data_IF_547498733266
#
_entry.id   IF_547498733266
#
_cell.length_a   1.000
_cell.length_b   1.000
_cell.length_c   1.000
_cell.angle_alpha   90.00
_cell.angle_beta   90.00
_cell.angle_gamma   90.00
#
_symmetry.space_group_name_H-M   'P 1'
#
loop_
_entity.id
_entity.type
_entity.pdbx_description
1 polymer ?
#
# COMPACT_ATOMS: atom_id res chain seq x y z
N UNK A 1 -15.11 33.24 9.14
CA UNK A 1 -14.58 32.66 8.24
C UNK A 1 -15.26 31.10 8.21
N UNK A 2 -14.36 30.33 9.23
CA UNK A 2 -14.72 28.98 9.61
C UNK A 2 -15.60 28.26 9.67
N UNK A 3 -16.86 28.90 10.06
CA UNK A 3 -18.30 28.47 10.53
C UNK A 3 -18.90 28.67 8.76
N UNK A 4 -18.91 30.07 8.22
CA UNK A 4 -19.77 30.23 7.17
C UNK A 4 -19.17 29.60 5.63
N UNK A 5 -18.11 29.17 5.94
CA UNK A 5 -17.42 27.98 4.88
C UNK A 5 -17.66 26.63 5.38
N UNK A 6 -18.00 26.14 6.48
CA UNK A 6 -18.28 24.82 7.06
C UNK A 6 -19.80 24.42 6.41
N UNK A 7 -20.29 25.55 6.54
CA UNK A 7 -21.91 25.67 6.11
C UNK A 7 -22.52 26.08 4.58
N UNK A 8 -21.67 26.03 3.62
CA UNK A 8 -21.60 26.12 2.39
C UNK A 8 -20.93 24.94 1.62
N UNK A 9 -20.14 24.20 2.22
CA UNK A 9 -19.15 23.21 1.37
C UNK A 9 -19.60 22.17 2.54
N UNK A 10 -20.59 20.87 2.00
CA UNK A 10 -20.61 19.76 2.28
C UNK A 10 -19.32 18.83 2.28
N UNK A 11 -18.88 18.24 3.60
CA UNK A 11 -18.02 17.57 4.10
C UNK A 11 -18.07 16.11 3.09
N UNK A 12 -17.08 15.34 3.12
CA UNK A 12 -17.10 14.16 2.02
C UNK A 12 -18.01 13.02 2.83
N UNK A 13 -18.51 12.85 4.24
CA UNK A 13 -19.41 11.89 4.49
C UNK A 13 -21.46 12.58 4.40
N UNK A 14 -20.98 14.18 4.48
CA UNK A 14 -22.74 14.41 4.32
C UNK A 14 -22.94 14.26 2.63
N UNK A 15 -22.19 14.59 1.42
CA UNK A 15 -22.09 13.92 0.43
C UNK A 15 -22.54 12.44 0.03
N UNK A 16 -21.71 11.62 0.97
CA UNK A 16 -22.23 10.24 0.99
C UNK A 16 -23.46 9.70 1.33
N UNK A 17 -23.47 10.38 2.21
CA UNK A 17 -25.49 10.22 2.71
C UNK A 17 -26.02 10.40 1.98
N UNK A 18 -25.84 11.40 1.34
CA UNK A 18 -26.74 12.17 -0.02
C UNK A 18 -26.85 11.19 -1.26
N UNK A 19 -25.66 10.58 -1.75
CA UNK A 19 -25.55 9.70 -2.78
C UNK A 19 -26.47 8.29 -2.23
N UNK A 20 -26.42 7.99 -1.07
CA UNK A 20 -26.75 6.90 -0.23
C UNK A 20 -28.55 7.02 -0.37
N UNK A 21 -29.34 8.19 0.35
CA UNK A 21 -30.35 8.48 0.24
C UNK A 21 -30.44 8.40 -1.14
N UNK A 22 -29.90 9.00 -2.14
CA UNK A 22 -30.63 9.02 -3.81
C UNK A 22 -31.09 7.59 -4.14
N UNK A 23 -29.87 6.73 -3.90
CA UNK A 23 -29.42 5.25 -3.94
C UNK A 23 -30.78 4.70 -3.40
N UNK A 24 -31.02 4.83 -2.48
CA UNK A 24 -32.51 3.96 -1.82
C UNK A 24 -33.64 4.22 -2.36
N UNK A 25 -33.90 5.41 -2.64
CA UNK A 25 -34.96 6.57 -3.36
C UNK A 25 -35.43 7.06 -2.73
N UNK A 26 -34.92 7.27 -0.99
CA UNK A 26 -35.43 8.19 0.34
C UNK A 26 -35.83 9.45 -0.18
N UNK A 27 -34.68 9.97 -1.50
CA UNK A 27 -34.49 11.68 -1.66
C UNK A 27 -35.59 11.71 -2.08
N UNK A 28 -36.44 13.18 -2.16
CA UNK A 28 -37.82 13.64 -3.06
C UNK A 28 -37.10 14.79 -3.97
N UNK A 29 -37.77 14.34 -5.24
CA UNK A 29 -37.07 15.65 -6.57
C UNK A 29 -39.26 16.34 -6.97
N UNK A 30 -39.03 17.55 -7.10
CA UNK A 30 -40.15 18.29 -7.06
C UNK A 30 -40.34 17.90 -9.01
N UNK A 31 -41.06 17.49 -9.50
CA UNK A 31 -41.33 17.55 -11.20
C UNK A 31 -42.79 18.47 -11.29
N UNK A 32 -42.48 19.40 -12.37
CA UNK A 32 -43.46 19.74 -12.75
C UNK A 32 -44.29 18.89 -14.05
N UNK A 33 -45.50 18.30 -13.84
CA UNK A 33 -45.99 17.51 -15.00
C UNK A 33 -47.45 18.04 -15.57
N UNK A 34 -47.05 17.89 -16.83
CA UNK A 34 -49.03 18.94 -17.67
C UNK A 34 -50.12 17.68 -16.85
N UNK A 35 -51.00 18.35 -16.91
CA UNK A 35 -52.22 17.79 -16.48
C UNK A 35 -53.31 18.79 -18.11
N UNK A 36 -54.55 18.02 -18.61
CA UNK A 36 -55.24 18.77 -18.72
C UNK A 36 -55.86 20.53 -18.44
N UNK A 37 -56.10 20.67 -17.14
CA UNK A 37 -56.06 21.77 -16.27
C UNK A 37 -54.75 22.50 -16.22
N UNK A 38 -53.46 22.74 -16.72
CA UNK A 38 -52.73 22.88 -16.65
C UNK A 38 -51.54 22.04 -16.13
N UNK A 39 -50.45 23.03 -15.47
CA UNK A 39 -49.36 22.38 -15.04
C UNK A 39 -49.24 22.26 -13.31
N UNK A 40 -49.01 21.54 -12.99
CA UNK A 40 -48.99 20.75 -11.26
C UNK A 40 -47.69 20.38 -11.00
N UNK A 41 -47.22 20.77 -9.86
CA UNK A 41 -46.25 20.63 -8.76
C UNK A 41 -46.31 18.89 -7.54
N UNK A 42 -45.59 18.21 -8.33
CA UNK A 42 -45.45 16.66 -7.71
C UNK A 42 -44.54 15.71 -7.08
N UNK A 43 -44.55 15.74 -6.12
CA UNK A 43 -43.04 15.23 -5.40
C UNK A 43 -42.84 13.76 -5.84
N UNK A 44 -41.94 13.40 -6.87
CA UNK A 44 -41.31 11.91 -6.74
C UNK A 44 -40.34 11.62 -6.29
N UNK A 45 -39.82 10.27 -6.26
CA UNK A 45 -38.72 9.69 -5.63
C UNK A 45 -37.52 9.78 -7.17
N UNK A 46 -36.25 9.91 -6.71
CA UNK A 46 -35.11 10.15 -7.52
C UNK A 46 -35.38 8.80 -8.96
N UNK A 47 -35.24 8.59 -10.20
CA UNK A 47 -35.81 8.25 -11.00
C UNK A 47 -34.22 6.97 -11.08
N UNK A 48 -34.59 5.87 -11.91
CA UNK A 48 -33.73 4.61 -11.86
C UNK A 48 -32.78 5.24 -12.12
N UNK A 49 -32.09 6.50 -13.34
CA UNK A 49 -31.06 6.91 -13.70
C UNK A 49 -30.00 7.22 -12.97
N UNK A 50 -30.51 8.52 -12.04
CA UNK A 50 -30.56 8.72 -10.95
C UNK A 50 -29.97 8.04 -9.91
N UNK A 51 -30.89 7.12 -9.10
CA UNK A 51 -30.40 6.26 -8.37
C UNK A 51 -29.13 5.73 -9.20
N UNK A 52 -28.68 5.06 -10.37
CA UNK A 52 -27.84 4.21 -11.17
C UNK A 52 -26.66 4.94 -11.12
N UNK A 53 -26.91 6.70 -11.25
CA UNK A 53 -25.55 7.47 -11.31
C UNK A 53 -25.22 7.82 -9.71
N UNK A 54 -25.81 7.70 -8.55
CA UNK A 54 -25.44 8.08 -7.27
C UNK A 54 -24.78 5.89 -7.19
N UNK A 55 -25.29 5.17 -7.42
CA UNK A 55 -24.68 3.94 -7.30
C UNK A 55 -23.37 3.90 -7.97
N UNK A 56 -23.24 4.18 -9.28
CA UNK A 56 -21.58 4.67 -9.96
C UNK A 56 -21.11 5.27 -8.85
N UNK A 57 -21.39 6.71 -8.45
CA UNK A 57 -19.99 7.10 -7.88
C UNK A 57 -19.78 6.53 -6.28
N UNK A 58 -20.86 5.89 -5.61
CA UNK A 58 -20.54 4.79 -4.54
C UNK A 58 -19.75 4.11 -4.70
N UNK A 59 -19.44 3.10 -6.26
CA UNK A 59 -19.04 2.23 -6.27
C UNK A 59 -17.63 2.88 -6.24
N UNK A 60 -17.05 3.67 -7.03
CA UNK A 60 -15.56 4.41 -6.82
C UNK A 60 -14.74 4.33 -5.79
N UNK A 61 -15.63 4.14 -4.33
CA UNK A 61 -15.11 3.66 -3.46
C UNK A 61 -14.16 2.83 -2.70
N UNK A 62 -14.84 1.40 -3.75
CA UNK A 62 -14.44 0.34 -4.14
C UNK A 62 -13.62 0.03 -5.08
N UNK A 63 -12.41 0.32 -5.11
CA UNK A 63 -11.72 -0.02 -6.28
C UNK A 63 -11.31 -1.36 -6.31
N UNK A 64 -11.69 -2.44 -5.32
CA UNK A 64 -11.44 -4.15 -5.63
C UNK A 64 -12.51 -4.36 -6.55
N UNK A 65 -13.55 -3.70 -7.56
CA UNK A 65 -14.34 -3.75 -8.20
C UNK A 65 -13.78 -3.66 -10.02
N UNK A 66 -12.41 -3.09 -9.82
CA UNK A 66 -12.16 -2.47 -11.19
C UNK A 66 -10.65 -3.65 -11.76
N UNK A 67 -10.65 -4.64 -12.16
CA UNK A 67 -9.77 -5.82 -12.37
C UNK A 67 -8.45 -5.41 -12.83
N UNK A 68 -8.44 -4.25 -13.81
CA UNK A 68 -7.35 -3.59 -14.68
C UNK A 68 -6.89 -2.45 -13.27
N UNK A 69 -7.32 -2.13 -12.60
CA UNK A 69 -6.93 -1.88 -11.63
C UNK A 69 -5.96 -2.36 -10.53
N UNK A 70 -6.73 -3.31 -10.28
CA UNK A 70 -5.96 -4.35 -9.48
C UNK A 70 -4.75 -4.75 -9.84
N UNK A 71 -4.57 -5.06 -11.02
CA UNK A 71 -3.38 -5.58 -11.57
C UNK A 71 -2.22 -4.31 -11.48
N UNK A 72 -3.08 -3.52 -11.86
CA UNK A 72 -1.99 -2.50 -12.02
C UNK A 72 -1.30 -1.76 -10.29
N UNK A 73 -2.13 -1.91 -9.35
CA UNK A 73 -1.67 -2.05 -7.72
C UNK A 73 -0.61 -2.84 -7.68
N UNK A 74 -0.87 -4.45 -7.88
CA UNK A 74 -0.11 -5.46 -7.80
C UNK A 74 1.26 -5.50 -8.52
N UNK A 75 1.13 -4.78 -9.66
CA UNK A 75 2.47 -4.80 -10.58
C UNK A 75 3.65 -3.65 -10.15
N UNK A 76 2.72 -2.57 -9.88
CA UNK A 76 3.10 -1.46 -8.79
C UNK A 76 3.74 -2.19 -7.30
N UNK A 77 2.89 -2.75 -6.89
CA UNK A 77 3.53 -3.13 -5.56
C UNK A 77 4.67 -4.34 -5.81
N UNK A 78 4.77 -5.47 -6.72
CA UNK A 78 5.76 -6.22 -6.69
C UNK A 78 7.10 -5.38 -7.47
N UNK A 79 6.71 -4.17 -8.58
CA UNK A 79 8.47 -3.41 -8.62
C UNK A 79 8.93 -2.71 -7.75
N UNK A 80 8.25 -2.33 -6.79
CA UNK A 80 8.63 -1.44 -5.61
C UNK A 80 9.34 -2.61 -4.32
N UNK A 81 8.97 -3.43 -4.73
CA UNK A 81 9.69 -4.77 -3.83
C UNK A 81 10.54 -5.21 -4.43
N UNK A 82 10.88 -5.29 -5.63
CA UNK A 82 11.37 -5.92 -6.47
C UNK A 82 12.81 -4.81 -6.30
N UNK A 83 12.56 -3.58 -6.71
CA UNK A 83 13.39 -2.12 -6.36
C UNK A 83 14.29 -2.50 -5.14
N UNK A 84 13.13 -2.66 -3.88
CA UNK A 84 13.51 -2.73 -2.75
C UNK A 84 14.65 -4.14 -2.42
N UNK A 85 14.69 -4.95 -2.76
CA UNK A 85 15.56 -5.82 -2.90
C UNK A 85 16.63 -5.47 -3.77
N UNK A 86 16.99 -5.24 -4.54
CA UNK A 86 17.76 -4.49 -5.80
C UNK A 86 19.06 -3.64 -4.48
N UNK A 87 18.31 -2.86 -4.22
CA UNK A 87 18.62 -1.37 -3.38
C UNK A 87 19.31 -2.16 -2.39
N UNK A 88 19.07 -3.32 -1.54
CA UNK A 88 19.01 -3.87 -0.26
C UNK A 88 20.70 -5.23 -0.95
N UNK A 89 20.79 -5.56 -2.03
CA UNK A 89 21.62 -6.21 -2.66
C UNK A 89 22.66 -5.21 -3.20
N UNK A 90 22.70 -3.72 -3.36
CA UNK A 90 23.58 -2.89 -3.54
C UNK A 90 24.22 -2.41 -2.53
N UNK A 91 23.36 -2.42 -1.87
CA UNK A 91 23.95 -1.89 -0.25
C UNK A 91 25.16 -2.80 0.11
N UNK A 92 24.39 -4.03 0.68
CA UNK A 92 25.27 -4.67 1.12
C UNK A 92 26.87 -5.23 0.27
N UNK A 93 26.92 -5.30 -1.24
CA UNK A 93 27.85 -5.15 -1.91
C UNK A 93 29.04 -3.92 -1.65
N UNK A 94 27.80 -2.91 -1.45
CA UNK A 94 28.78 -1.57 -1.16
C UNK A 94 29.56 -2.28 0.26
N UNK A 95 28.75 -2.23 1.06
CA UNK A 95 29.39 -2.52 2.69
C UNK A 95 31.02 -3.77 2.18
N UNK A 96 30.33 -4.77 1.64
CA UNK A 96 31.90 -5.51 1.16
C UNK A 96 32.78 -5.71 0.68
N UNK A 97 32.89 -4.65 -0.13
CA UNK A 97 33.84 -3.59 -1.23
C UNK A 97 34.56 -3.18 -0.23
N UNK A 98 33.75 -1.66 0.36
CA UNK A 98 34.29 -0.63 1.53
C UNK A 98 35.02 -2.05 2.35
N UNK A 99 34.77 -2.74 3.27
CA UNK A 99 35.51 -4.07 4.22
C UNK A 99 36.71 -4.62 3.32
N UNK A 100 36.94 -4.68 2.15
CA UNK A 100 37.99 -5.24 1.65
C UNK A 100 39.00 -4.74 1.25
N UNK A 101 38.16 -3.13 0.61
CA UNK A 101 39.61 -2.07 0.46
C UNK A 101 40.28 -1.38 1.54
N UNK A 102 39.73 -1.88 2.77
CA UNK A 102 39.89 -1.33 4.04
C UNK A 102 41.04 -2.31 4.63
N UNK A 103 40.89 -3.62 4.68
CA UNK A 103 41.81 -4.90 4.51
C UNK A 103 42.65 -4.64 3.63
N UNK A 104 43.03 -4.32 2.03
CA UNK A 104 43.85 -4.40 1.43
C UNK A 104 44.82 -3.24 1.78
N UNK A 105 44.18 -2.09 2.14
CA UNK A 105 44.81 -0.82 2.40
C UNK A 105 46.18 -0.99 3.78
N UNK A 106 45.23 -1.55 4.86
CA UNK A 106 45.35 -1.89 6.02
C UNK A 106 47.21 -2.68 5.76
N UNK A 107 48.27 -1.98 5.75
CA UNK A 107 49.52 -2.68 6.18
C UNK A 107 50.28 -3.25 7.58
N UNK A 108 49.12 -4.04 8.13
CA UNK A 108 48.64 -4.66 9.18
C UNK A 108 49.78 -6.02 9.14
N UNK A 109 50.95 -5.85 9.01
CA UNK A 109 52.16 -6.67 8.98
C UNK A 109 52.50 -7.59 10.19
N UNK A 110 51.61 -7.28 11.24
CA UNK A 110 51.39 -7.63 12.76
C UNK A 110 51.57 -9.63 12.60
N UNK A 111 52.97 -9.86 12.94
CA UNK A 111 53.63 -11.21 12.94
C UNK A 111 52.79 -12.08 13.97
N UNK A 112 52.18 -12.95 13.35
CA UNK A 112 50.72 -13.78 14.24
C UNK A 112 51.61 -15.22 14.84
N UNK A 113 52.15 -14.47 16.34
CA UNK A 113 53.22 -15.78 16.89
C UNK A 113 51.87 -16.96 17.06
N UNK A 114 51.48 -17.93 17.08
CA UNK A 114 51.37 -18.85 17.27
C UNK A 114 51.96 -20.45 18.01
N UNK A 115 51.56 -20.36 19.27
CA UNK A 115 52.45 -21.41 20.05
C UNK A 115 51.91 -22.89 20.08
N UNK A 116 52.27 -23.26 19.26
CA UNK A 116 51.58 -25.12 19.42
C UNK A 116 52.24 -25.90 20.62
N UNK A 117 52.01 -26.11 20.99
CA UNK A 117 52.50 -27.33 22.50
C UNK A 117 52.79 -28.75 21.20
N UNK A 118 53.77 -29.38 21.42
CA UNK A 118 53.87 -30.91 20.96
C UNK A 118 52.79 -31.58 21.90
N UNK A 119 51.81 -32.54 20.98
CA UNK A 119 51.23 -33.62 21.89
C UNK A 119 52.15 -34.71 22.43
N UNK A 120 52.98 -34.59 23.29
CA UNK A 120 53.51 -36.07 24.00
C UNK A 120 52.50 -36.75 23.62
N UNK A 121 53.40 -38.06 22.88
CA UNK A 121 52.95 -38.95 22.69
C UNK A 121 53.40 -40.13 23.94
N UNK A 122 52.55 -40.15 24.68
CA UNK A 122 52.50 -41.03 25.60
C UNK A 122 53.38 -42.62 24.70
N UNK A 123 54.20 -42.32 24.53
CA UNK A 123 55.10 -43.87 24.59
C UNK A 123 54.48 -45.08 25.87
N UNK A 124 53.70 -45.56 25.86
CA UNK A 124 52.89 -46.93 26.09
C UNK A 124 54.20 -47.47 26.16
N UNK A 125 55.19 -47.88 26.84
CA UNK A 125 56.10 -48.91 26.78
C UNK A 125 54.67 -50.15 27.44
N UNK A 126 54.21 -50.72 26.59
CA UNK A 126 53.91 -51.97 27.02
C UNK A 126 54.85 -53.23 26.63
N UNK A 127 55.54 -53.23 27.78
CA UNK A 127 56.72 -54.11 27.18
C UNK A 127 56.32 -55.77 27.67
N UNK A 128 55.81 -56.69 26.77
CA UNK A 128 56.29 -57.91 26.87
C UNK A 128 56.10 -58.68 28.32
N UNK A 129 54.66 -59.55 27.86
CA UNK A 129 54.74 -60.83 28.22
C UNK A 129 53.66 -61.82 27.26
#
# INVERSE_FOLDING_TARGET
>A
MKRIESDKIAKADEVLQYFTTVLRGEAKETIIVGTPDGAESVENEPSIKDRMAAGRELLKRYPGNDELLNAQLTKIITDIEKTKADVRKSKAEADIMEAKAKRETSEDTSNITINIKPIEQDGGDDSTD
#
